data_IF_974614723748
#
_entry.id   IF_974614723748
#
_cell.length_a   1.000
_cell.length_b   1.000
_cell.length_c   1.000
_cell.angle_alpha   90.00
_cell.angle_beta   90.00
_cell.angle_gamma   90.00
#
_symmetry.space_group_name_H-M   'P 1'
#
loop_
_entity.id
_entity.type
_entity.pdbx_description
1 polymer ?
#
# COMPACT_ATOMS: atom_id res chain seq x y z
N UNK A 1 4.24 8.28 -1.49
CA UNK A 1 2.42 7.99 -0.47
C UNK A 1 1.98 7.48 -1.48
N UNK A 2 1.18 6.26 -1.76
CA UNK A 2 0.27 6.19 -2.40
C UNK A 2 -1.12 6.96 -2.63
N UNK A 3 -1.74 7.49 -3.31
CA UNK A 3 -3.21 8.08 -3.86
C UNK A 3 -2.98 9.87 -3.01
N UNK A 4 -2.55 9.71 -2.03
CA UNK A 4 -2.30 10.92 -1.03
C UNK A 4 -1.93 12.36 -1.60
N UNK A 5 -1.43 12.51 -3.10
CA UNK A 5 -1.05 13.81 -3.92
C UNK A 5 -1.98 14.82 -3.92
N UNK A 6 -3.62 14.95 -3.47
CA UNK A 6 -4.54 15.25 -4.24
C UNK A 6 -5.56 15.71 -2.40
N UNK A 7 -5.02 15.00 -1.79
CA UNK A 7 -5.48 15.11 -0.43
C UNK A 7 -5.19 16.22 0.31
N UNK A 8 -6.47 16.70 1.52
CA UNK A 8 -7.10 18.03 2.20
C UNK A 8 -6.11 17.73 3.30
N UNK A 9 -5.61 16.27 3.91
CA UNK A 9 -4.79 16.25 5.27
C UNK A 9 -3.90 14.80 5.38
N UNK A 10 -2.89 14.99 5.06
CA UNK A 10 -2.49 13.19 5.51
C UNK A 10 -1.54 12.71 6.81
N UNK A 11 -1.72 11.31 7.34
CA UNK A 11 -0.87 11.05 8.13
C UNK A 11 -0.09 9.64 7.43
N UNK A 12 1.01 9.87 8.08
CA UNK A 12 2.04 8.59 8.19
C UNK A 12 2.24 8.17 9.18
N UNK A 13 2.10 6.68 9.44
CA UNK A 13 2.28 6.02 10.87
C UNK A 13 3.63 4.92 10.15
N UNK A 14 4.32 4.44 11.23
CA UNK A 14 5.06 3.32 10.80
C UNK A 14 5.09 2.55 11.67
N UNK A 15 4.89 1.30 11.30
CA UNK A 15 4.87 -0.02 12.37
C UNK A 15 6.55 -0.65 12.33
N UNK A 16 7.07 -0.77 13.51
CA UNK A 16 8.22 -1.27 13.93
C UNK A 16 8.09 -3.20 13.73
N UNK A 17 8.58 -3.99 13.18
CA UNK A 17 8.06 -5.30 13.16
C UNK A 17 9.35 -5.92 14.16
N UNK A 18 8.93 -6.85 14.93
CA UNK A 18 10.31 -7.24 16.08
C UNK A 18 11.52 -8.18 15.24
N UNK A 19 10.74 -8.65 13.94
CA UNK A 19 11.63 -9.51 13.05
C UNK A 19 11.66 -9.43 11.65
N UNK A 20 11.75 -7.91 11.13
CA UNK A 20 11.73 -7.85 9.61
C UNK A 20 11.91 -5.85 10.39
N UNK A 21 13.57 -5.98 9.45
CA UNK A 21 14.06 -4.49 9.77
C UNK A 21 13.29 -3.17 8.96
N UNK A 22 13.16 -3.63 7.85
CA UNK A 22 11.91 -2.76 6.88
C UNK A 22 10.75 -1.96 7.22
N UNK A 23 10.21 -3.15 8.24
CA UNK A 23 8.88 -2.71 9.32
C UNK A 23 7.64 -2.60 7.87
N UNK A 24 6.34 -1.82 8.57
CA UNK A 24 5.62 -1.63 8.14
C UNK A 24 5.18 0.09 7.70
N UNK A 25 4.15 0.27 7.04
CA UNK A 25 4.06 1.68 7.21
C UNK A 25 2.44 2.00 6.92
N UNK A 26 1.27 3.12 7.04
CA UNK A 26 0.19 3.30 6.50
C UNK A 26 0.31 4.86 6.12
N UNK A 27 -0.03 5.25 5.28
CA UNK A 27 -1.07 6.83 4.66
C UNK A 27 -2.04 6.50 4.89
N UNK A 28 -2.82 7.64 5.63
CA UNK A 28 -4.30 8.40 5.79
C UNK A 28 -4.41 9.23 4.96
N UNK A 29 -4.85 9.94 3.90
CA UNK A 29 -5.40 10.72 3.29
C UNK A 29 -6.85 10.52 3.80
N UNK A 30 -7.30 12.43 3.63
CA UNK A 30 -8.50 13.28 3.96
C UNK A 30 -8.84 13.83 2.57
N UNK A 31 -10.24 13.67 2.09
CA UNK A 31 -10.64 14.06 0.85
C UNK A 31 -11.68 14.94 0.96
N UNK A 32 -12.26 15.89 0.30
CA UNK A 32 -13.48 16.68 -0.20
C UNK A 32 -14.06 16.17 -1.15
N UNK A 33 -15.51 15.44 -0.63
CA UNK A 33 -16.63 15.31 -1.83
C UNK A 33 -15.91 13.68 -2.15
N UNK A 34 -15.39 13.54 -3.57
CA UNK A 34 -15.73 12.70 -4.37
C UNK A 34 -14.34 11.90 -4.55
N UNK A 35 -13.43 12.84 -4.17
CA UNK A 35 -11.88 12.83 -4.36
C UNK A 35 -10.81 11.98 -4.00
N UNK A 36 -11.78 11.09 -2.58
CA UNK A 36 -10.97 9.73 -2.26
C UNK A 36 -11.88 8.68 -3.29
N UNK A 37 -13.06 8.52 -4.09
CA UNK A 37 -13.28 7.73 -4.39
C UNK A 37 -12.20 7.79 -6.22
N UNK A 38 -11.96 8.49 -6.38
CA UNK A 38 -11.37 9.03 -7.74
C UNK A 38 -10.07 8.71 -7.90
N UNK A 39 -9.05 9.16 -6.69
CA UNK A 39 -8.09 8.29 -6.03
C UNK A 39 -7.91 6.58 -6.26
N UNK A 40 -9.23 5.95 -5.37
CA UNK A 40 -8.86 4.78 -5.57
C UNK A 40 -9.14 4.41 -7.14
N UNK A 41 -10.34 4.41 -7.58
CA UNK A 41 -10.74 4.44 -8.80
C UNK A 41 -9.39 4.81 -10.30
N UNK A 42 -8.66 5.63 -10.00
CA UNK A 42 -7.05 5.68 -10.90
C UNK A 42 -6.46 4.68 -10.47
N UNK A 43 -6.11 4.33 -9.15
CA UNK A 43 -5.30 3.19 -8.85
C UNK A 43 -5.90 1.70 -9.41
N UNK A 44 -6.69 1.55 -9.39
CA UNK A 44 -7.34 0.21 -9.80
C UNK A 44 -7.43 0.39 -11.62
N UNK A 45 -7.69 1.51 -11.72
CA UNK A 45 -7.46 1.30 -13.09
C UNK A 45 -6.04 1.03 -13.98
N UNK A 46 -5.03 1.55 -13.03
CA UNK A 46 -3.43 1.90 -13.83
C UNK A 46 -3.16 -0.26 -13.10
N UNK A 47 -3.75 -0.31 -12.18
CA UNK A 47 -3.33 -1.69 -11.72
C UNK A 47 -4.15 -3.16 -12.86
N UNK A 48 -4.97 -2.13 -13.59
CA UNK A 48 -5.39 -3.66 -14.24
C UNK A 48 -5.07 -3.64 -15.49
N UNK A 49 -3.98 -2.28 -15.78
CA UNK A 49 -3.18 -2.39 -17.58
C UNK A 49 -1.38 -2.16 -16.79
N UNK A 50 -1.21 -1.67 -15.84
CA UNK A 50 0.72 -2.02 -15.26
C UNK A 50 0.98 -3.25 -14.33
N UNK A 51 1.66 -4.07 -15.42
CA UNK A 51 1.93 -5.09 -15.14
C UNK A 51 3.36 -5.12 -14.69
N UNK A 52 4.06 -4.44 -14.70
CA UNK A 52 5.94 -3.79 -14.40
C UNK A 52 5.84 -2.80 -14.87
N UNK A 53 7.35 -2.16 -14.57
CA UNK A 53 7.57 -0.65 -14.15
C UNK A 53 8.97 -0.61 -14.13
N UNK A 54 9.87 -0.11 -14.76
CA UNK A 54 11.33 0.15 -14.36
C UNK A 54 11.11 1.39 -13.26
N UNK A 55 12.75 1.32 -12.43
CA UNK A 55 12.53 2.57 -11.66
C UNK A 55 14.22 2.93 -11.36
N UNK A 56 14.67 3.72 -10.81
CA UNK A 56 15.98 3.83 -9.81
C UNK A 56 15.79 3.90 -8.57
N UNK A 57 16.36 3.07 -8.02
CA UNK A 57 16.78 2.78 -6.40
C UNK A 57 17.81 2.94 -6.20
N UNK A 58 18.13 2.83 -4.49
CA UNK A 58 19.49 3.03 -4.01
C UNK A 58 20.39 2.10 -5.08
N UNK A 59 20.28 0.99 -5.24
CA UNK A 59 21.08 0.41 -5.97
C UNK A 59 21.23 0.29 -7.48
N UNK A 60 20.51 1.52 -8.06
CA UNK A 60 20.57 1.67 -9.47
C UNK A 60 19.39 1.57 -9.95
N UNK A 61 19.09 1.19 -11.44
CA UNK A 61 18.24 1.28 -11.87
C UNK A 61 17.55 -0.37 -11.58
N UNK A 62 16.11 -0.61 -11.95
CA UNK A 62 15.57 -2.04 -11.20
C UNK A 62 13.92 -2.19 -12.56
N UNK A 63 14.08 -3.11 -12.44
CA UNK A 63 12.77 -3.52 -13.15
C UNK A 63 11.64 -4.32 -11.76
N UNK A 64 10.38 -3.51 -11.74
CA UNK A 64 10.06 -4.43 -10.65
C UNK A 64 8.08 -4.86 -11.31
N UNK A 65 7.78 -6.07 -10.89
CA UNK A 65 6.40 -6.47 -11.62
C UNK A 65 5.49 -6.43 -10.42
N UNK A 66 4.15 -5.97 -10.75
CA UNK A 66 2.89 -5.97 -10.37
C UNK A 66 2.06 -6.94 -10.42
N UNK A 67 1.85 -7.74 -9.34
CA UNK A 67 0.76 -9.10 -8.88
C UNK A 67 -0.46 -8.52 -8.45
N UNK A 68 -1.74 -8.12 -8.94
CA UNK A 68 -2.82 -8.17 -7.83
C UNK A 68 -3.00 -9.28 -7.21
N UNK A 69 -3.61 -9.37 -6.10
CA UNK A 69 -4.29 -10.10 -5.35
C UNK A 69 -5.56 -10.50 -4.87
N UNK A 70 -6.40 -11.28 -4.15
CA UNK A 70 -7.91 -11.19 -3.48
C UNK A 70 -8.06 -9.87 -2.87
N UNK A 71 -8.34 -9.28 -3.02
CA UNK A 71 -8.59 -7.74 -1.81
C UNK A 71 -9.38 -8.39 -0.55
N UNK A 72 -8.77 -7.78 0.80
CA UNK A 72 -9.78 -8.10 1.92
C UNK A 72 -10.74 -7.35 2.02
N UNK A 73 -12.11 -8.27 2.31
CA UNK A 73 -13.16 -7.27 2.82
C UNK A 73 -13.34 -6.24 3.40
N UNK A 74 -12.51 -5.00 3.76
CA UNK A 74 -12.94 -4.08 4.51
C UNK A 74 -13.09 -2.64 3.60
N UNK A 75 -13.57 -1.88 4.68
CA UNK A 75 -13.98 -0.36 4.24
C UNK A 75 -14.97 -0.71 2.99
N UNK A 76 -15.40 0.43 2.45
CA UNK A 76 -16.02 0.33 1.48
C UNK A 76 -15.50 -0.19 0.21
N UNK A 77 -14.34 0.31 -0.24
CA UNK A 77 -13.68 -0.73 -1.18
C UNK A 77 -12.19 -0.67 -0.51
N UNK A 78 -11.74 -1.89 -1.41
CA UNK A 78 -10.11 -2.67 -1.43
C UNK A 78 -9.77 -2.64 -2.61
N UNK A 79 -7.93 -2.98 -2.28
CA UNK A 79 -7.47 -3.51 -3.13
C UNK A 79 -6.21 -4.03 -2.65
N UNK A 80 -5.14 -5.03 -3.22
CA UNK A 80 -4.40 -5.48 -2.68
C UNK A 80 -3.54 -6.34 -3.80
N UNK A 81 -1.86 -6.08 -3.74
CA UNK A 81 -1.23 -6.42 -4.68
C UNK A 81 -0.03 -6.39 -3.82
N UNK A 82 1.34 -7.20 -5.01
CA UNK A 82 2.43 -6.66 -4.52
C UNK A 82 3.52 -6.22 -5.49
N UNK A 83 4.33 -5.39 -5.37
CA UNK A 83 5.36 -4.65 -6.08
C UNK A 83 6.86 -5.72 -5.98
N UNK A 84 7.25 -6.17 -6.78
CA UNK A 84 8.49 -7.54 -6.43
C UNK A 84 9.48 -7.23 -7.47
N UNK A 85 10.95 -6.57 -6.88
CA UNK A 85 12.30 -6.88 -7.49
C UNK A 85 13.27 -7.71 -7.18
N UNK A 86 13.69 -8.11 -7.79
CA UNK A 86 15.20 -8.82 -7.89
C UNK A 86 16.25 -7.80 -7.28
N UNK A 87 17.05 -8.16 -6.30
CA UNK A 87 18.11 -7.20 -5.37
C UNK A 87 19.32 -7.89 -6.47
N UNK A 88 20.31 -6.92 -6.37
CA UNK A 88 21.92 -7.39 -7.12
C UNK A 88 22.76 -8.16 -5.68
N UNK A 89 22.90 -9.24 -6.90
CA UNK A 89 23.51 -10.48 -6.06
C UNK A 89 24.76 -10.22 -5.48
N UNK A 90 25.09 -8.50 -4.88
CA UNK A 90 25.81 -7.57 -3.60
C UNK A 90 25.31 -7.62 -2.14
N UNK A 91 24.34 -6.98 -2.22
CA UNK A 91 23.67 -6.58 -1.25
C UNK A 91 22.77 -7.37 -0.81
N UNK A 92 23.20 -8.93 -0.13
CA UNK A 92 22.24 -10.09 0.51
C UNK A 92 20.89 -10.82 -0.60
N UNK A 93 20.97 -10.41 -1.69
CA UNK A 93 20.70 -11.02 -2.96
C UNK A 93 19.18 -11.49 -2.68
N UNK A 94 18.51 -12.04 -3.97
CA UNK A 94 17.08 -12.15 -3.42
C UNK A 94 15.86 -11.56 -3.93
N UNK A 95 14.80 -11.73 -3.31
CA UNK A 95 13.73 -10.44 -3.59
C UNK A 95 12.91 -9.77 -3.17
N UNK A 96 13.44 -8.13 -3.46
CA UNK A 96 12.37 -7.68 -2.67
C UNK A 96 10.88 -7.65 -2.77
N UNK A 97 10.62 -7.95 -1.83
CA UNK A 97 8.92 -7.78 -1.95
C UNK A 97 7.94 -6.70 -1.08
N UNK A 98 7.21 -5.91 -1.64
CA UNK A 98 6.08 -4.85 -1.25
C UNK A 98 4.61 -5.85 -1.35
N UNK A 99 4.00 -5.77 -0.01
CA UNK A 99 2.78 -5.85 -0.09
C UNK A 99 2.10 -4.46 0.07
N UNK A 100 1.04 -4.24 -0.90
CA UNK A 100 -0.01 -2.91 -0.83
C UNK A 100 -0.98 -3.33 -0.31
N UNK A 101 -2.07 -2.85 0.37
CA UNK A 101 -3.48 -3.05 0.57
C UNK A 101 -4.21 -1.38 0.26
N UNK A 102 -4.62 -1.01 -0.28
CA UNK A 102 -5.27 0.18 -0.41
C UNK A 102 -6.86 0.07 -0.19
N UNK A 103 -7.19 0.68 0.85
CA UNK A 103 -8.85 1.14 1.25
C UNK A 103 -9.21 1.96 1.18
N UNK A 104 -10.09 2.12 0.61
CA UNK A 104 -11.00 3.38 0.71
C UNK A 104 -12.40 2.94 2.00
N UNK A 105 -12.48 4.55 2.37
CA UNK A 105 -13.93 4.33 3.49
C UNK A 105 -14.23 5.79 3.26
N UNK A 106 -15.84 5.84 3.27
CA UNK A 106 -16.11 7.32 3.23
C UNK A 106 -15.25 8.09 2.26
N UNK A 107 -14.56 9.47 2.99
CA UNK A 107 -14.04 10.23 1.85
C UNK A 107 -12.44 10.44 2.43
N UNK A 108 -11.90 9.52 3.02
CA UNK A 108 -11.11 8.51 3.12
C UNK A 108 -10.47 7.43 2.51
N UNK A 109 -8.61 8.06 2.06
CA UNK A 109 -7.91 6.75 1.81
C UNK A 109 -6.96 5.82 2.58
N UNK A 110 -6.84 4.65 3.37
CA UNK A 110 -5.92 4.44 3.93
C UNK A 110 -4.67 3.07 3.02
N UNK A 111 -3.78 3.87 2.88
CA UNK A 111 -2.37 2.77 2.03
C UNK A 111 -1.92 2.16 3.48
N UNK A 112 -1.72 0.96 3.47
CA UNK A 112 -1.21 0.05 4.45
C UNK A 112 0.32 -0.76 3.10
N UNK A 113 1.55 -0.57 3.66
CA UNK A 113 2.40 -0.93 2.92
C UNK A 113 3.85 -1.86 3.81
N UNK A 114 3.75 -2.78 3.56
CA UNK A 114 5.14 -4.11 4.23
C UNK A 114 6.27 -4.58 3.28
N UNK A 115 7.20 -3.98 3.62
CA UNK A 115 8.61 -4.94 3.10
C UNK A 115 9.45 -5.57 3.30
N UNK A 116 9.34 -6.64 2.68
CA UNK A 116 10.35 -7.38 3.35
C UNK A 116 11.58 -8.13 2.31
N UNK A 117 12.60 -8.37 2.21
CA UNK A 117 13.53 -9.62 1.42
C UNK A 117 13.75 -10.43 1.74
N UNK A 118 13.97 -11.24 0.49
CA UNK A 118 14.04 -12.89 0.71
C UNK A 118 13.09 -13.34 1.36
N UNK A 119 11.68 -12.86 2.11
CA UNK A 119 10.50 -13.83 1.91
C UNK A 119 9.00 -13.15 1.48
N UNK A 120 8.15 -13.19 1.43
CA UNK A 120 6.48 -12.74 0.73
C UNK A 120 6.09 -12.08 2.27
N UNK A 121 6.19 -10.21 1.70
CA UNK A 121 5.71 -9.25 2.58
C UNK A 121 4.30 -9.56 2.64
N UNK A 122 3.58 -9.52 4.00
CA UNK A 122 2.12 -9.25 4.62
C UNK A 122 1.79 -8.56 5.65
N UNK A 123 1.68 -7.48 5.06
CA UNK A 123 0.62 -6.62 5.95
C UNK A 123 -0.21 -7.43 6.83
N UNK A 124 -0.20 -7.13 8.45
CA UNK A 124 -1.03 -7.94 8.94
C UNK A 124 -2.61 -7.42 8.86
N UNK A 125 -3.38 -8.63 8.40
CA UNK A 125 -5.21 -7.96 7.69
C UNK A 125 -6.05 -7.44 9.57
N UNK A 126 -5.96 -8.05 10.65
CA UNK A 126 -6.03 -7.94 12.03
C UNK A 126 -5.95 -6.01 12.27
N UNK A 127 -4.72 -5.83 11.72
CA UNK A 127 -4.34 -4.33 11.54
C UNK A 127 -4.84 -3.60 10.92
N UNK A 128 -4.88 -4.04 9.50
CA UNK A 128 -5.80 -3.08 8.96
C UNK A 128 -7.45 -2.79 8.70
N UNK A 129 -8.07 -4.07 9.02
CA UNK A 129 -9.23 -4.08 9.31
C UNK A 129 -9.56 -3.03 11.00
N UNK A 130 -8.77 -3.47 11.92
CA UNK A 130 -8.63 -2.46 12.96
C UNK A 130 -8.12 -0.71 12.75
N UNK A 131 -7.87 -0.30 11.75
CA UNK A 131 -7.52 1.08 11.42
C UNK A 131 -9.12 1.15 10.61
N UNK A 132 -9.12 0.60 9.98
CA UNK A 132 -10.35 0.92 8.78
C UNK A 132 -11.30 1.03 9.74
N UNK A 133 -11.65 0.51 10.52
CA UNK A 133 -13.42 -0.02 11.54
C UNK A 133 -13.28 1.29 12.74
N UNK A 134 -12.17 2.17 12.55
CA UNK A 134 -11.84 3.08 13.49
C UNK A 134 -12.30 4.33 12.55
N UNK A 135 -11.61 4.28 11.62
CA UNK A 135 -11.86 5.46 10.22
C UNK A 135 -13.20 5.68 9.75
N UNK A 136 -13.76 4.45 9.89
CA UNK A 136 -15.39 4.48 9.43
C UNK A 136 -16.26 4.62 10.56
N UNK A 137 -16.06 4.30 11.74
CA UNK A 137 -16.77 5.22 12.92
C UNK A 137 -16.48 6.73 13.14
N UNK A 138 -15.57 7.07 12.83
CA UNK A 138 -14.99 8.50 13.25
C UNK A 138 -15.97 9.21 12.23
N UNK A 139 -16.26 8.91 11.17
CA UNK A 139 -17.08 9.57 10.24
C UNK A 139 -18.34 9.31 10.26
N UNK A 140 -19.17 8.59 10.87
CA UNK A 140 -20.11 8.87 11.35
C UNK A 140 -20.80 9.35 12.65
N UNK A 141 -19.85 9.75 13.03
CA UNK A 141 -19.84 10.68 14.63
C UNK A 141 -20.39 12.10 14.41
#
# INVERSE_FOLDING_TARGET
MLGAQTASAYVFQTFNWKKNIYGGSSTLASYQGTKAQDAFRQLQDSLRTCKSFTGVGWVGKFKAKVTVEQAPAVGDEALSFHVTSPLPDGDGGGLRDEHHVFVRTGTITASFEELNVGRKAQFPLRLIKKQVDRLSNAQRS
#
